data_IF_970358367233
#
_entry.id   IF_970358367233
#
_cell.length_a   1.000
_cell.length_b   1.000
_cell.length_c   1.000
_cell.angle_alpha   90.00
_cell.angle_beta   90.00
_cell.angle_gamma   90.00
#
_symmetry.space_group_name_H-M   'P 1'
#
loop_
_entity.id
_entity.type
_entity.pdbx_description
1 polymer ?
#
# COMPACT_ATOMS: atom_id res chain seq x y z
N UNK A 1 31.16 -48.92 -69.75
CA UNK A 1 29.85 -48.74 -68.65
C UNK A 1 30.73 -47.38 -67.49
N UNK A 2 29.94 -46.22 -67.77
CA UNK A 2 30.08 -44.92 -66.93
C UNK A 2 28.74 -44.92 -66.43
N UNK A 3 29.49 -44.47 -65.05
CA UNK A 3 28.08 -44.16 -63.96
C UNK A 3 28.83 -42.27 -63.77
N UNK A 4 26.63 -42.32 -63.74
CA UNK A 4 26.59 -40.45 -63.74
C UNK A 4 26.14 -40.26 -62.92
N UNK A 5 27.34 -40.13 -61.51
CA UNK A 5 26.57 -39.07 -60.06
C UNK A 5 25.74 -37.80 -60.54
N UNK A 6 24.87 -38.50 -59.80
CA UNK A 6 23.60 -36.92 -59.58
C UNK A 6 24.26 -36.25 -57.97
N UNK A 7 24.24 -35.06 -58.28
CA UNK A 7 24.77 -33.93 -56.92
C UNK A 7 22.88 -34.03 -55.99
N UNK A 8 22.84 -34.78 -55.15
CA UNK A 8 22.16 -33.86 -54.04
C UNK A 8 22.17 -33.07 -53.68
N UNK A 9 20.87 -32.15 -53.83
CA UNK A 9 21.18 -30.77 -53.14
C UNK A 9 20.11 -30.88 -52.24
N UNK A 10 20.64 -30.88 -50.84
CA UNK A 10 20.19 -30.46 -49.53
C UNK A 10 19.73 -28.85 -49.35
N UNK A 11 18.34 -28.90 -49.82
CA UNK A 11 17.40 -27.41 -49.34
C UNK A 11 17.06 -27.15 -47.52
N UNK A 12 18.52 -26.59 -47.11
CA UNK A 12 18.19 -26.38 -45.75
C UNK A 12 17.08 -25.01 -46.03
N UNK A 13 15.51 -25.98 -45.29
CA UNK A 13 14.91 -24.88 -44.67
C UNK A 13 15.74 -23.71 -43.80
N UNK A 14 16.07 -22.86 -44.11
CA UNK A 14 15.53 -21.59 -42.89
C UNK A 14 14.36 -21.45 -42.19
N UNK A 15 13.94 -22.22 -41.10
CA UNK A 15 12.67 -22.01 -40.24
C UNK A 15 12.84 -20.37 -39.95
N UNK A 16 12.44 -19.34 -40.60
CA UNK A 16 12.33 -17.82 -39.88
C UNK A 16 11.63 -18.26 -38.71
N UNK A 17 12.12 -17.75 -37.32
CA UNK A 17 11.06 -18.02 -36.40
C UNK A 17 10.37 -16.54 -36.15
N UNK A 18 9.07 -16.35 -36.57
CA UNK A 18 8.29 -15.27 -36.18
C UNK A 18 8.42 -14.87 -34.85
N UNK A 19 8.60 -13.21 -34.89
CA UNK A 19 8.51 -13.05 -33.49
C UNK A 19 7.53 -13.04 -33.05
N UNK A 20 7.09 -14.29 -31.59
CA UNK A 20 6.19 -14.39 -31.03
C UNK A 20 5.55 -12.39 -30.40
N UNK A 21 4.76 -12.60 -31.04
CA UNK A 21 4.02 -10.64 -31.28
C UNK A 21 4.14 -10.61 -29.31
N UNK A 22 4.28 -9.25 -28.06
CA UNK A 22 4.68 -9.50 -27.12
C UNK A 22 2.76 -9.54 -26.85
N UNK A 23 2.54 -10.53 -26.17
CA UNK A 23 0.67 -10.90 -25.62
C UNK A 23 0.21 -9.33 -25.22
N UNK A 24 -1.01 -9.26 -25.47
CA UNK A 24 -1.52 -7.87 -25.39
C UNK A 24 -2.40 -7.85 -23.96
N UNK A 25 -2.06 -7.09 -22.91
CA UNK A 25 -2.65 -7.55 -21.90
C UNK A 25 -3.84 -6.26 -21.37
N UNK A 26 -5.19 -6.50 -21.29
CA UNK A 26 -5.91 -5.78 -21.26
C UNK A 26 -6.23 -5.57 -19.52
N UNK A 27 -6.17 -4.48 -19.18
CA UNK A 27 -6.93 -4.51 -17.63
C UNK A 27 -7.85 -3.86 -17.39
N UNK A 28 -8.34 -4.03 -16.41
CA UNK A 28 -9.48 -3.01 -15.29
C UNK A 28 -8.62 -2.25 -14.66
N UNK A 29 -8.29 -1.30 -14.22
CA UNK A 29 -7.87 -0.59 -12.94
C UNK A 29 -9.22 -0.32 -11.96
N UNK A 30 -8.96 0.50 -10.63
CA UNK A 30 -9.62 0.47 -9.21
C UNK A 30 -10.73 1.80 -9.40
N UNK A 31 -10.13 2.34 -10.69
CA UNK A 31 -11.53 3.41 -10.90
C UNK A 31 -12.07 3.54 -12.42
N UNK A 32 -12.33 2.09 -13.10
CA UNK A 32 -12.82 1.19 -13.72
C UNK A 32 -12.47 1.43 -15.26
N UNK A 33 -10.94 2.48 -15.35
CA UNK A 33 -10.65 2.21 -16.84
C UNK A 33 -9.82 1.15 -17.36
N UNK A 34 -10.36 0.98 -18.55
CA UNK A 34 -9.49 -0.25 -19.50
C UNK A 34 -7.92 0.34 -19.96
N UNK A 35 -6.89 -0.89 -19.21
CA UNK A 35 -5.63 0.06 -19.74
C UNK A 35 -5.20 -1.37 -20.75
N UNK A 36 -4.40 -1.22 -21.26
CA UNK A 36 -3.70 -1.65 -22.71
C UNK A 36 -2.21 -1.59 -22.39
N UNK A 37 -1.70 -2.84 -22.16
CA UNK A 37 0.05 -2.96 -22.38
C UNK A 37 0.03 -4.21 -23.59
N UNK A 38 1.00 -3.62 -24.60
CA UNK A 38 1.69 -4.74 -25.70
C UNK A 38 2.75 -5.26 -25.00
N UNK A 39 2.76 -5.90 -24.09
CA UNK A 39 3.72 -6.89 -23.39
C UNK A 39 4.03 -6.09 -21.63
N UNK A 40 4.85 -6.52 -20.89
CA UNK A 40 5.43 -6.48 -19.95
C UNK A 40 6.72 -5.05 -19.84
N UNK A 41 6.21 -4.17 -19.02
CA UNK A 41 6.94 -2.59 -18.80
C UNK A 41 8.33 -3.08 -18.78
N UNK A 42 8.90 -2.10 -18.87
CA UNK A 42 10.52 -2.20 -18.27
C UNK A 42 11.09 -1.37 -17.92
N UNK A 43 9.65 0.23 -18.35
CA UNK A 43 10.15 1.61 -17.54
C UNK A 43 8.90 1.35 -16.33
N UNK A 44 9.17 1.65 -14.76
CA UNK A 44 7.79 1.68 -14.60
C UNK A 44 8.10 2.97 -13.57
N UNK A 45 7.28 3.85 -13.31
CA UNK A 45 7.22 4.73 -12.36
C UNK A 45 6.64 4.40 -11.15
N UNK A 46 6.35 4.37 -10.39
CA UNK A 46 6.01 4.26 -8.96
C UNK A 46 5.33 5.49 -8.11
N UNK A 47 3.87 6.22 -8.32
CA UNK A 47 3.49 6.91 -7.50
C UNK A 47 2.88 6.77 -6.48
N UNK A 48 3.08 5.79 -5.61
CA UNK A 48 2.45 5.41 -4.04
C UNK A 48 3.88 4.37 -3.61
N UNK A 49 4.07 4.49 -2.35
CA UNK A 49 4.88 3.53 -1.46
C UNK A 49 4.54 2.71 -1.21
N UNK A 50 2.81 2.32 -1.32
CA UNK A 50 2.81 0.88 -1.41
C UNK A 50 2.96 0.04 -2.98
N UNK A 51 2.41 1.15 -4.10
CA UNK A 51 3.14 0.49 -5.55
C UNK A 51 4.66 -0.18 -5.52
N UNK A 52 5.62 0.84 -4.93
CA UNK A 52 6.62 0.42 -4.59
C UNK A 52 7.18 -0.70 -3.94
N UNK A 53 6.46 -0.62 -2.65
CA UNK A 53 6.86 -1.92 -2.31
C UNK A 53 6.09 -3.20 -2.59
N UNK A 54 5.41 -3.46 -3.20
CA UNK A 54 5.24 -4.35 -4.02
C UNK A 54 5.63 -4.82 -5.32
N UNK A 55 6.28 -3.85 -6.06
CA UNK A 55 7.12 -4.07 -6.97
C UNK A 55 8.28 -4.37 -6.51
N UNK A 56 9.13 -4.35 -5.41
CA UNK A 56 10.39 -4.71 -4.71
C UNK A 56 9.85 -6.24 -3.98
N UNK A 57 8.72 -6.88 -3.72
CA UNK A 57 8.25 -7.90 -3.05
C UNK A 57 8.50 -8.66 -4.22
N UNK A 58 8.08 -8.51 -5.06
CA UNK A 58 8.21 -8.92 -6.61
C UNK A 58 9.34 -9.30 -7.46
N UNK A 59 10.25 -8.58 -6.76
CA UNK A 59 11.55 -8.61 -7.43
C UNK A 59 11.65 -8.29 -9.09
N UNK A 60 11.15 -6.83 -8.86
CA UNK A 60 10.66 -5.53 -10.16
C UNK A 60 11.11 -4.78 -10.10
N UNK A 61 12.37 -4.58 -8.81
CA UNK A 61 13.38 -3.24 -8.45
C UNK A 61 13.87 -2.61 -9.80
N UNK A 62 14.78 -3.92 -10.66
CA UNK A 62 15.01 -2.76 -11.63
C UNK A 62 14.65 -2.32 -12.75
N UNK A 63 13.20 -3.08 -13.09
CA UNK A 63 11.95 -2.34 -13.83
C UNK A 63 11.70 -1.06 -13.26
N UNK A 64 12.34 -0.52 -11.77
CA UNK A 64 11.71 1.20 -11.29
C UNK A 64 13.00 1.92 -12.09
N UNK A 65 12.39 2.71 -12.56
CA UNK A 65 12.96 3.75 -12.89
C UNK A 65 12.76 5.60 -11.88
N UNK A 66 11.78 5.57 -11.17
CA UNK A 66 11.63 6.35 -10.33
C UNK A 66 9.79 6.26 -9.34
N UNK A 67 10.42 6.46 -8.00
CA UNK A 67 9.32 5.88 -7.23
C UNK A 67 8.91 7.65 -6.96
N UNK A 68 7.45 7.76 -5.89
CA UNK A 68 7.31 8.91 -5.31
C UNK A 68 8.10 9.55 -3.77
N UNK A 69 7.98 10.70 -3.24
CA UNK A 69 9.32 11.22 -2.67
C UNK A 69 8.85 10.27 -0.71
N UNK A 70 7.67 9.91 -1.16
CA UNK A 70 7.96 8.83 0.50
C UNK A 70 7.94 7.32 0.22
N UNK A 71 8.04 7.16 -0.95
CA UNK A 71 8.67 5.70 -1.07
C UNK A 71 9.91 5.06 -0.33
N UNK A 72 10.11 4.30 0.76
CA UNK A 72 11.51 4.40 1.40
C UNK A 72 11.59 3.19 2.20
N UNK A 73 10.42 2.30 1.81
CA UNK A 73 10.97 1.15 2.09
C UNK A 73 10.74 0.12 0.49
N UNK A 74 11.83 -1.35 0.44
CA UNK A 74 12.98 -1.33 1.13
C UNK A 74 14.09 -0.10 1.32
N UNK A 75 15.06 -0.38 1.95
CA UNK A 75 15.96 0.57 2.04
C UNK A 75 16.46 0.82 0.55
N UNK A 76 16.80 -0.04 -0.44
CA UNK A 76 16.66 0.47 -1.59
C UNK A 76 15.89 1.15 -2.52
N UNK A 77 14.60 1.24 -1.65
CA UNK A 77 13.94 2.26 -2.94
C UNK A 77 14.41 4.15 -2.73
N UNK A 78 15.51 3.90 -1.57
CA UNK A 78 15.89 5.46 -0.82
C UNK A 78 16.80 6.00 -2.64
N UNK A 79 16.94 4.92 -2.86
CA UNK A 79 18.29 4.93 -4.10
C UNK A 79 17.48 5.66 -5.52
N UNK A 80 16.02 5.08 -5.94
CA UNK A 80 15.32 5.61 -6.93
C UNK A 80 14.85 7.32 -7.44
N UNK A 81 15.01 7.87 -7.76
CA UNK A 81 14.88 9.13 -8.04
C UNK A 81 13.10 9.59 -8.05
N UNK A 82 13.11 10.41 -7.07
CA UNK A 82 11.92 11.37 -6.82
C UNK A 82 11.05 11.60 -7.60
N UNK A 83 9.74 11.52 -7.06
CA UNK A 83 8.76 12.50 -7.77
C UNK A 83 7.71 12.74 -6.96
N UNK A 84 7.43 14.16 -6.78
CA UNK A 84 6.42 14.84 -5.92
C UNK A 84 4.92 14.20 -6.92
N UNK A 85 4.03 13.34 -5.98
CA UNK A 85 2.82 12.31 -6.44
C UNK A 85 1.90 13.64 -6.29
N UNK A 86 1.27 14.53 -5.60
CA UNK A 86 0.80 15.28 -6.05
C UNK A 86 0.97 16.70 -6.77
N UNK A 87 2.36 16.99 -6.96
CA UNK A 87 2.31 17.97 -8.34
C UNK A 87 3.87 17.66 -8.87
N UNK A 88 3.29 16.69 -9.91
CA UNK A 88 4.84 15.92 -10.76
C UNK A 88 5.15 16.53 -11.50
N UNK A 89 6.44 17.11 -11.98
CA UNK A 89 6.85 17.32 -13.17
C UNK A 89 6.41 16.61 -14.35
N UNK A 90 5.55 17.03 -15.10
CA UNK A 90 5.06 15.64 -16.34
C UNK A 90 6.33 15.58 -16.95
N UNK A 91 7.30 16.69 -17.63
CA UNK A 91 8.85 17.03 -18.32
C UNK A 91 9.66 15.34 -17.53
N UNK A 92 9.81 15.74 -16.33
CA UNK A 92 10.93 14.99 -15.69
C UNK A 92 10.33 13.42 -15.96
N UNK A 93 8.79 12.89 -15.42
CA UNK A 93 8.91 12.25 -15.94
C UNK A 93 8.50 11.49 -17.44
N UNK A 94 8.37 12.45 -18.37
CA UNK A 94 8.65 12.04 -19.91
C UNK A 94 9.95 12.16 -20.00
N UNK A 95 10.89 12.43 -19.18
CA UNK A 95 13.01 12.35 -20.05
C UNK A 95 12.98 10.85 -18.82
N UNK A 96 12.47 10.65 -18.36
CA UNK A 96 12.62 9.18 -17.54
C UNK A 96 11.70 7.82 -18.58
N UNK A 97 10.96 8.16 -19.90
CA UNK A 97 10.70 7.41 -20.71
C UNK A 97 9.81 6.30 -20.50
N UNK A 98 9.02 6.15 -19.22
CA UNK A 98 7.98 5.23 -18.62
C UNK A 98 7.08 4.58 -19.40
N UNK A 99 7.14 3.02 -19.44
CA UNK A 99 6.23 2.63 -20.18
C UNK A 99 5.17 2.52 -19.23
N UNK A 100 5.06 2.56 -18.18
CA UNK A 100 4.24 1.96 -17.01
C UNK A 100 3.89 3.51 -15.96
N UNK A 101 2.86 4.05 -15.31
CA UNK A 101 2.86 4.54 -14.21
C UNK A 101 2.00 4.05 -13.45
N UNK A 102 2.55 3.79 -12.50
CA UNK A 102 1.28 3.14 -10.99
C UNK A 102 1.24 3.74 -10.07
N UNK A 103 0.05 4.99 -10.42
CA UNK A 103 -1.05 5.60 -9.51
C UNK A 103 -1.18 5.02 -8.21
N UNK A 104 -1.56 6.02 -7.01
CA UNK A 104 -2.61 5.92 -6.27
C UNK A 104 -3.59 7.00 -6.48
N UNK A 105 -5.14 6.76 -6.12
CA UNK A 105 -6.08 7.53 -6.50
C UNK A 105 -5.63 9.03 -6.24
N UNK A 106 -4.87 9.39 -5.21
CA UNK A 106 -4.40 11.07 -5.01
C UNK A 106 -3.17 11.51 -5.92
N UNK A 107 -2.47 10.79 -6.77
CA UNK A 107 -1.46 10.75 -7.35
C UNK A 107 -2.15 11.03 -8.85
N UNK A 108 -2.77 9.97 -9.12
CA UNK A 108 -3.71 9.86 -10.75
C UNK A 108 -3.60 11.12 -10.83
N UNK A 109 -4.73 11.75 -10.99
CA UNK A 109 -5.08 13.17 -11.56
C UNK A 109 -4.20 13.83 -12.56
N UNK A 110 -3.12 14.28 -11.67
CA UNK A 110 -2.09 14.93 -12.61
C UNK A 110 -1.16 14.00 -13.31
N UNK A 111 -1.36 12.90 -13.82
CA UNK A 111 -0.26 12.24 -14.59
C UNK A 111 -1.14 11.61 -15.73
N UNK A 112 -2.96 11.55 -15.50
CA UNK A 112 -3.37 10.80 -16.37
C UNK A 112 -3.52 11.72 -17.98
N UNK A 113 -3.04 12.75 -18.46
CA UNK A 113 -2.96 13.23 -19.57
C UNK A 113 -1.54 12.91 -20.31
N UNK A 114 -0.66 11.74 -19.34
CA UNK A 114 0.05 11.42 -20.44
C UNK A 114 -0.10 10.25 -21.04
N UNK A 115 -1.68 9.37 -20.69
CA UNK A 115 -1.96 8.40 -21.63
C UNK A 115 -2.05 9.07 -23.04
N UNK A 116 -2.57 9.85 -22.96
CA UNK A 116 -2.78 10.47 -24.62
C UNK A 116 -1.08 10.41 -25.16
N UNK A 117 0.19 10.96 -24.36
CA UNK A 117 1.14 10.75 -24.99
C UNK A 117 1.77 9.27 -25.15
N UNK A 118 0.89 8.40 -24.83
CA UNK A 118 2.01 6.56 -25.17
C UNK A 118 1.88 6.19 -23.80
N UNK A 119 2.18 6.77 -22.45
CA UNK A 119 2.60 6.38 -21.23
C UNK A 119 1.55 6.15 -20.55
N UNK A 120 1.43 4.54 -20.52
CA UNK A 120 0.30 3.88 -19.70
C UNK A 120 0.03 4.66 -18.30
N UNK A 121 -0.99 4.37 -17.53
CA UNK A 121 -1.23 4.76 -16.41
C UNK A 121 -1.91 4.20 -15.76
N UNK A 122 -1.75 3.23 -14.70
CA UNK A 122 -2.64 2.46 -13.81
C UNK A 122 -2.86 3.31 -12.28
N UNK A 123 -4.27 2.87 -12.42
CA UNK A 123 -4.69 3.68 -10.51
C UNK A 123 -4.88 2.24 -10.08
N UNK A 124 -4.59 2.04 -9.14
CA UNK A 124 -4.66 1.08 -8.29
C UNK A 124 -5.12 2.10 -6.65
N UNK A 125 -6.29 1.34 -6.42
CA UNK A 125 -7.59 2.66 -5.67
C UNK A 125 -7.49 1.35 -4.36
N UNK A 126 -6.84 0.45 -3.51
CA UNK A 126 -7.22 -0.45 -3.03
C UNK A 126 -8.59 0.25 -1.33
N UNK A 127 -9.04 -0.09 -0.67
CA UNK A 127 -10.23 0.07 -0.06
C UNK A 127 -10.60 -1.04 1.09
N UNK A 128 -9.96 -2.69 0.76
CA UNK A 128 -10.21 -3.55 1.57
C UNK A 128 -8.62 -4.67 1.15
N UNK A 129 -8.37 -5.16 2.30
CA UNK A 129 -7.41 -6.27 2.11
C UNK A 129 -7.84 -7.14 1.07
N UNK A 130 -8.68 -7.52 0.31
CA UNK A 130 -8.98 -8.23 -0.66
C UNK A 130 -8.59 -7.39 -2.25
N UNK A 131 -8.35 -5.81 -2.28
CA UNK A 131 -8.78 -5.12 -3.34
C UNK A 131 -6.75 -5.10 -3.05
N UNK A 132 -6.25 -5.29 -1.90
CA UNK A 132 -4.77 -4.78 -1.93
C UNK A 132 -4.23 -6.39 -2.70
N UNK A 133 -4.50 -7.80 -2.26
CA UNK A 133 -4.51 -8.94 -2.50
C UNK A 133 -4.62 -9.26 -4.18
N UNK A 134 -5.75 -8.43 -4.71
CA UNK A 134 -5.88 -7.99 -5.80
C UNK A 134 -4.63 -7.17 -6.93
N UNK A 135 -4.88 -6.29 -6.19
CA UNK A 135 -3.57 -5.38 -6.89
C UNK A 135 -2.27 -6.21 -6.25
N UNK A 136 -1.63 -7.10 -5.60
CA UNK A 136 -0.49 -7.85 -5.70
C UNK A 136 -0.50 -8.51 -7.37
N UNK A 137 -1.66 -9.08 -7.17
CA UNK A 137 -1.89 -10.26 -7.97
C UNK A 137 -1.60 -9.87 -9.27
N UNK A 138 -2.21 -8.57 -9.72
CA UNK A 138 -2.90 -7.75 -11.02
C UNK A 138 -1.11 -7.21 -11.26
N UNK A 139 -0.56 -6.62 -10.29
CA UNK A 139 1.23 -5.98 -10.60
C UNK A 139 1.92 -7.06 -10.75
N UNK A 140 1.72 -8.58 -10.35
CA UNK A 140 2.26 -9.82 -10.75
C UNK A 140 2.50 -10.28 -12.10
N UNK A 141 1.28 -10.46 -12.67
CA UNK A 141 1.07 -10.63 -14.06
C UNK A 141 1.64 -9.13 -15.77
N UNK A 142 1.16 -8.00 -14.41
CA UNK A 142 2.19 -7.07 -15.67
C UNK A 142 3.65 -7.38 -15.26
N UNK A 143 4.43 -7.32 -14.22
CA UNK A 143 5.87 -7.91 -14.28
C UNK A 143 6.30 -9.53 -14.64
N UNK A 144 5.51 -10.08 -15.22
CA UNK A 144 5.32 -11.96 -15.22
C UNK A 144 6.06 -12.30 -13.46
N UNK A 145 5.21 -11.65 -12.58
CA UNK A 145 5.67 -12.35 -11.39
C UNK A 145 4.78 -13.29 -11.00
N UNK A 146 3.33 -13.98 -10.87
CA UNK A 146 2.56 -14.24 -11.37
C UNK A 146 2.90 -15.49 -9.48
N UNK A 147 3.89 -16.16 -9.46
CA UNK A 147 4.29 -17.19 -8.69
C UNK A 147 4.30 -16.27 -7.55
N UNK A 148 5.40 -15.40 -7.25
CA UNK A 148 5.54 -14.79 -6.63
C UNK A 148 4.60 -14.39 -5.80
N UNK A 149 3.94 -13.74 -6.96
CA UNK A 149 2.37 -12.50 -6.18
C UNK A 149 1.79 -13.77 -5.69
N UNK A 150 1.52 -14.99 -6.26
CA UNK A 150 0.57 -16.04 -5.75
C UNK A 150 0.76 -16.00 -3.93
N UNK A 151 2.59 -16.15 -3.78
CA UNK A 151 2.89 -16.69 -2.75
C UNK A 151 3.00 -15.67 -2.14
N UNK A 152 3.29 -14.56 -2.00
CA UNK A 152 2.82 -13.33 -1.24
C UNK A 152 1.24 -13.33 -0.78
N UNK A 153 0.66 -13.24 -1.77
CA UNK A 153 -0.74 -12.71 -0.85
C UNK A 153 -1.03 -14.40 -0.10
N UNK A 154 -1.02 -15.44 -0.45
CA UNK A 154 -1.02 -16.30 0.48
C UNK A 154 -0.40 -16.61 1.61
N UNK A 155 0.49 -16.20 1.67
CA UNK A 155 1.79 -15.71 2.86
C UNK A 155 0.61 -14.42 3.99
N UNK A 156 0.21 -13.48 3.10
CA UNK A 156 -0.37 -12.23 3.79
C UNK A 156 -2.09 -12.73 4.81
N UNK A 157 -2.54 -13.68 3.50
CA UNK A 157 -4.08 -14.40 4.30
C UNK A 157 -3.66 -14.97 5.33
N UNK A 158 -2.63 -16.24 5.52
CA UNK A 158 -2.65 -17.23 6.08
C UNK A 158 -2.19 -15.80 7.83
N UNK A 159 -1.22 -14.82 7.50
CA UNK A 159 -1.27 -14.29 8.70
C UNK A 159 -2.27 -13.28 9.18
N UNK A 160 -3.43 -12.71 8.41
CA UNK A 160 -4.38 -12.32 8.44
C UNK A 160 -5.35 -13.47 9.32
N UNK A 161 -5.67 -14.25 8.63
CA UNK A 161 -6.23 -15.44 9.55
C UNK A 161 -5.85 -15.93 10.50
N UNK A 162 -4.38 -16.19 11.24
CA UNK A 162 -3.81 -16.56 12.29
C UNK A 162 -4.25 -15.36 13.44
N UNK A 163 -4.81 -13.90 13.07
CA UNK A 163 -4.51 -12.66 14.04
C UNK A 163 -6.47 -13.01 14.19
N UNK A 164 -6.67 -13.07 13.53
CA UNK A 164 -8.49 -13.57 13.30
C UNK A 164 -8.84 -14.12 14.30
N UNK A 165 -7.88 -15.34 13.64
CA UNK A 165 -8.30 -16.95 14.88
C UNK A 165 -7.72 -16.21 16.42
N UNK A 166 -6.97 -15.52 16.85
CA UNK A 166 -6.60 -15.43 17.92
C UNK A 166 -7.49 -14.31 18.57
N UNK A 167 -7.98 -13.19 18.14
CA UNK A 167 -8.64 -11.82 18.61
C UNK A 167 -10.62 -12.41 18.78
N UNK A 168 -10.67 -13.89 18.25
CA UNK A 168 -12.22 -14.74 17.99
C UNK A 168 -12.72 -14.31 19.50
N UNK A 169 -13.98 -13.81 20.01
CA UNK A 169 -14.40 -13.67 21.53
C UNK A 169 -13.28 -13.43 22.28
N UNK A 170 -12.56 -12.66 21.82
CA UNK A 170 -11.78 -11.38 22.92
C UNK A 170 -13.15 -10.18 23.50
N UNK A 171 -12.54 -9.81 24.20
CA UNK A 171 -13.03 -8.42 24.71
C UNK A 171 -12.67 -7.69 23.19
N UNK A 172 -13.69 -6.41 22.83
CA UNK A 172 -13.31 -5.10 21.77
C UNK A 172 -13.37 -3.75 22.71
N UNK A 173 -12.18 -3.23 22.83
CA UNK A 173 -11.92 -2.51 23.75
C UNK A 173 -12.14 -1.18 21.91
N UNK A 174 -12.36 -0.01 22.88
CA UNK A 174 -12.91 1.17 22.74
C UNK A 174 -11.52 2.12 21.89
N UNK A 175 -10.67 2.16 20.91
CA UNK A 175 -9.55 2.42 20.17
C UNK A 175 -9.71 4.37 19.57
N UNK A 176 -8.63 5.11 20.11
CA UNK A 176 -8.56 5.99 19.38
C UNK A 176 -7.28 6.11 18.50
N UNK A 177 -7.31 6.47 17.23
CA UNK A 177 -5.98 6.18 16.68
C UNK A 177 -5.37 7.70 16.49
N UNK A 178 -4.69 8.08 16.96
CA UNK A 178 -4.15 9.64 16.53
C UNK A 178 -3.05 9.89 15.01
N UNK A 179 -3.42 10.31 14.16
CA UNK A 179 -2.08 10.34 13.13
C UNK A 179 -1.35 11.44 12.99
N UNK A 180 -2.08 12.25 12.95
CA UNK A 180 -1.88 13.89 13.34
C UNK A 180 -1.97 14.71 14.61
N UNK A 181 -1.38 15.59 15.41
CA UNK A 181 -1.76 16.11 16.45
C UNK A 181 -1.13 17.77 16.26
N UNK A 182 -0.64 17.78 15.01
CA UNK A 182 -0.46 19.24 14.79
C UNK A 182 -1.39 20.53 15.80
N UNK A 183 -2.38 19.72 15.32
CA UNK A 183 -3.38 20.75 16.81
C UNK A 183 -3.52 20.02 17.90
N UNK A 184 -3.21 19.91 18.64
CA UNK A 184 -3.01 18.68 19.70
C UNK A 184 -4.59 18.99 20.45
N UNK A 185 -5.17 20.23 20.26
CA UNK A 185 -6.63 20.34 20.87
C UNK A 185 -7.87 20.05 19.95
N UNK A 186 -7.70 19.51 18.85
CA UNK A 186 -8.21 18.77 17.65
C UNK A 186 -7.76 17.86 17.09
N UNK A 187 -6.64 16.70 17.35
CA UNK A 187 -6.08 15.94 16.65
C UNK A 187 -6.87 15.02 15.39
N UNK A 188 -6.42 14.42 14.18
CA UNK A 188 -6.74 14.05 13.04
C UNK A 188 -6.20 12.70 13.97
N UNK A 189 -7.86 11.55 12.97
CA UNK A 189 -8.28 10.39 13.40
C UNK A 189 -8.37 9.93 12.40
N UNK A 190 -8.47 8.13 12.32
CA UNK A 190 -9.00 7.87 10.84
C UNK A 190 -10.67 7.48 11.19
N UNK A 191 -11.30 7.37 10.19
CA UNK A 191 -13.03 7.34 10.15
C UNK A 191 -13.26 6.15 9.53
N UNK A 192 -14.56 5.79 9.17
CA UNK A 192 -14.95 4.83 8.05
C UNK A 192 -13.99 5.44 6.21
N UNK A 193 -13.84 3.63 6.29
CA UNK A 193 -13.13 3.74 5.13
C UNK A 193 -12.03 3.80 4.52
N UNK A 194 -11.30 4.20 5.72
CA UNK A 194 -9.55 4.34 6.01
C UNK A 194 -9.15 2.81 6.46
N UNK A 195 -8.19 2.32 5.77
CA UNK A 195 -7.38 1.56 6.12
C UNK A 195 -7.36 1.31 7.80
N UNK A 196 -7.05 2.19 8.37
CA UNK A 196 -6.36 2.37 9.93
C UNK A 196 -7.33 1.84 10.45
N UNK A 197 -9.31 1.97 10.43
CA UNK A 197 -10.49 1.96 10.69
C UNK A 197 -10.62 0.27 10.15
N UNK A 198 -10.53 -0.27 9.25
CA UNK A 198 -10.31 -1.80 8.75
C UNK A 198 -9.53 -2.44 9.98
N UNK A 199 -8.17 -2.11 9.87
CA UNK A 199 -7.33 -2.41 10.90
C UNK A 199 -8.08 -2.55 12.32
N UNK A 200 -8.35 -2.05 12.85
CA UNK A 200 -8.84 -1.86 14.09
C UNK A 200 -9.74 -2.79 14.14
N UNK A 201 -10.50 -3.14 13.03
CA UNK A 201 -11.88 -3.80 13.30
C UNK A 201 -11.40 -5.21 13.39
N UNK A 202 -10.36 -5.42 12.21
CA UNK A 202 -9.61 -6.95 12.10
C UNK A 202 -9.16 -6.92 13.47
N UNK A 203 -8.30 -6.23 13.98
CA UNK A 203 -7.20 -6.49 15.23
C UNK A 203 -8.29 -7.06 16.62
N UNK A 204 -10.05 -6.97 16.46
CA UNK A 204 -10.47 -7.15 17.26
C UNK A 204 -10.61 -5.96 18.24
N UNK A 205 -10.58 -4.50 18.06
CA UNK A 205 -11.21 -3.25 18.35
C UNK A 205 -12.37 -2.31 17.99
N UNK A 206 -12.75 -1.49 18.62
CA UNK A 206 -14.03 -0.83 18.06
C UNK A 206 -13.30 1.02 17.88
N UNK A 207 -13.70 0.91 17.04
CA UNK A 207 -12.79 2.58 16.53
C UNK A 207 -14.09 3.69 17.14
N UNK A 208 -13.76 4.38 17.73
CA UNK A 208 -14.36 5.56 18.30
C UNK A 208 -15.08 6.33 16.99
N UNK A 209 -14.20 6.44 15.98
CA UNK A 209 -14.53 7.55 14.77
C UNK A 209 -15.64 6.68 14.22
N UNK A 210 -15.72 5.37 14.35
CA UNK A 210 -15.84 4.73 13.08
C UNK A 210 -17.54 5.29 12.50
N UNK A 211 -18.37 5.69 13.24
CA UNK A 211 -19.55 6.69 13.03
C UNK A 211 -19.39 8.25 12.46
N UNK A 212 -17.95 8.79 12.59
CA UNK A 212 -17.87 9.86 11.66
C UNK A 212 -18.12 9.98 9.79
N UNK A 213 -18.17 11.46 9.71
CA UNK A 213 -19.21 11.56 8.28
C UNK A 213 -18.05 11.47 7.33
N UNK A 214 -17.06 11.64 7.42
CA UNK A 214 -15.62 11.21 6.69
C UNK A 214 -14.39 10.86 7.07
N UNK A 215 -13.45 10.29 5.89
CA UNK A 215 -12.48 8.81 6.50
C UNK A 215 -11.30 9.79 7.42
N UNK A 216 -10.90 10.97 7.46
CA UNK A 216 -10.29 11.78 8.32
C UNK A 216 -10.82 12.66 9.10
N UNK A 217 -11.45 12.65 9.86
CA UNK A 217 -12.16 13.51 11.21
C UNK A 217 -11.31 13.96 12.13
N UNK A 218 -11.43 15.15 12.52
CA UNK A 218 -10.98 15.96 13.75
C UNK A 218 -11.47 15.54 15.10
N UNK A 219 -11.18 14.94 15.90
CA UNK A 219 -11.84 15.26 17.12
C UNK A 219 -11.28 16.25 18.51
N UNK A 220 -12.37 16.83 18.99
CA UNK A 220 -11.84 17.52 19.97
C UNK A 220 -11.21 16.43 21.65
N UNK A 221 -11.26 17.77 22.37
CA UNK A 221 -10.98 17.02 23.71
C UNK A 221 -12.24 16.56 24.31
N UNK A 222 -13.47 17.29 24.12
CA UNK A 222 -15.20 16.65 24.52
C UNK A 222 -15.39 15.57 23.60
N UNK A 223 -15.19 15.42 22.68
CA UNK A 223 -15.62 14.36 21.75
C UNK A 223 -14.82 13.17 22.62
N UNK A 224 -14.03 12.94 22.57
CA UNK A 224 -12.55 12.27 23.32
C UNK A 224 -13.19 11.73 24.66
N UNK A 225 -13.41 12.50 25.47
CA UNK A 225 -14.30 12.06 26.87
C UNK A 225 -15.20 11.52 26.37
N UNK A 226 -16.39 12.26 26.06
CA UNK A 226 -17.59 11.30 25.68
C UNK A 226 -17.80 9.87 25.49
N UNK A 227 -16.51 9.44 24.21
CA UNK A 227 -16.26 8.81 23.83
C UNK A 227 -15.48 7.55 24.77
N UNK A 228 -14.74 8.18 25.37
CA UNK A 228 -13.82 7.27 26.66
C UNK A 228 -12.92 5.91 26.77
N UNK A 229 -12.13 6.21 25.41
CA UNK A 229 -11.14 4.88 24.77
C UNK A 229 -10.65 4.46 25.65
N UNK A 230 -10.82 3.11 25.25
CA UNK A 230 -9.91 2.26 26.50
C UNK A 230 -8.50 2.26 26.00
N UNK A 231 -7.88 2.67 24.93
CA UNK A 231 -6.78 2.42 24.09
C UNK A 231 -6.44 3.59 23.09
N UNK A 232 -5.27 4.39 23.30
CA UNK A 232 -5.08 5.24 22.60
C UNK A 232 -3.83 4.52 21.20
N UNK A 233 -4.14 4.71 20.47
CA UNK A 233 -2.83 4.64 19.45
C UNK A 233 -2.40 5.78 18.64
N UNK A 234 -0.53 5.99 19.36
CA UNK A 234 -0.42 7.26 18.31
C UNK A 234 0.27 6.48 17.31
N UNK A 235 0.05 7.06 15.85
CA UNK A 235 1.04 7.05 14.53
C UNK A 235 1.24 8.25 14.21
N UNK A 236 1.81 9.51 15.03
CA UNK A 236 2.30 10.58 14.50
C UNK A 236 3.81 10.31 14.85
N UNK A 237 4.28 9.51 15.58
CA UNK A 237 5.75 10.13 16.29
C UNK A 237 6.77 9.70 15.13
N UNK A 238 6.61 9.34 13.80
CA UNK A 238 7.31 9.47 13.37
C UNK A 238 7.01 10.05 11.81
N UNK A 239 5.69 11.10 11.99
CA UNK A 239 5.36 11.47 10.36
C UNK A 239 5.19 13.24 10.51
N UNK A 240 5.57 12.91 11.61
CA UNK A 240 5.17 14.95 11.93
C UNK A 240 6.56 15.84 12.71
N UNK A 241 6.45 16.93 12.28
CA UNK A 241 7.76 17.86 12.61
C UNK A 241 7.55 18.02 14.29
N UNK A 242 6.49 17.08 14.79
CA UNK A 242 6.13 17.16 16.57
C UNK A 242 5.85 16.23 17.14
N UNK A 243 7.17 15.14 16.70
CA UNK A 243 6.47 13.71 16.93
C UNK A 243 5.64 13.91 18.69
N UNK A 244 4.27 12.93 18.63
CA UNK A 244 3.87 12.48 19.92
C UNK A 244 3.97 11.21 20.29
N UNK A 245 4.31 11.47 21.86
CA UNK A 245 5.16 9.75 22.76
C UNK A 245 3.69 9.66 23.63
N UNK A 246 3.41 8.99 24.12
CA UNK A 246 2.55 8.70 25.38
C UNK A 246 3.00 9.75 26.53
N UNK A 247 4.29 10.13 26.72
CA UNK A 247 4.74 11.18 27.87
C UNK A 247 3.85 12.57 27.09
N UNK A 248 4.00 12.75 26.32
CA UNK A 248 3.09 13.96 25.49
C UNK A 248 2.19 14.12 25.68
N UNK A 249 1.35 13.30 25.00
CA UNK A 249 0.07 13.09 25.23
C UNK A 249 -0.73 13.13 26.03
N UNK A 250 -0.06 12.65 27.53
CA UNK A 250 -0.08 12.23 28.69
C UNK A 250 -0.26 13.75 29.57
N UNK A 251 0.78 14.85 29.00
CA UNK A 251 0.76 16.23 30.07
C UNK A 251 -0.22 17.05 29.00
N UNK A 252 -0.90 16.45 27.71
CA UNK A 252 -2.02 17.60 27.46
C UNK A 252 -3.31 18.28 28.39
N UNK A 253 -3.69 19.52 28.34
CA UNK A 253 -4.40 19.83 28.86
C UNK A 253 -5.92 18.68 28.94
N UNK A 254 -6.20 18.61 30.18
CA UNK A 254 -7.74 17.39 30.24
C UNK A 254 -7.51 16.54 29.79
N UNK A 255 -6.75 15.83 28.90
CA UNK A 255 -6.37 14.16 28.73
C UNK A 255 -5.83 13.25 29.49
N UNK A 256 -5.77 13.76 30.82
CA UNK A 256 -5.39 12.67 32.07
C UNK A 256 -6.60 12.31 32.76
N UNK A 257 -7.93 12.81 32.27
CA UNK A 257 -9.35 12.27 32.60
C UNK A 257 -9.50 11.40 31.47
N UNK A 258 -9.09 10.92 30.52
CA UNK A 258 -9.33 9.61 29.49
C UNK A 258 -8.87 8.62 29.76
N UNK A 259 -9.61 7.46 30.58
CA UNK A 259 -9.08 6.22 31.11
C UNK A 259 -7.69 5.30 30.45
N UNK A 260 -7.85 5.76 29.29
CA UNK A 260 -6.49 4.96 28.58
C UNK A 260 -5.44 5.79 29.33
N UNK A 261 -5.30 7.38 29.45
CA UNK A 261 -4.54 7.56 29.26
C UNK A 261 -3.34 7.38 31.53
N UNK A 262 -4.78 7.34 32.39
CA UNK A 262 -4.82 7.28 33.56
C UNK A 262 -4.36 5.62 33.37
N UNK A 263 -4.60 4.66 32.71
CA UNK A 263 -3.73 3.28 32.65
C UNK A 263 -2.97 3.57 31.84
N UNK A 264 -2.22 4.29 31.42
CA UNK A 264 -1.30 4.23 30.59
C UNK A 264 -1.40 3.44 28.90
N UNK A 265 -2.49 3.02 28.97
CA UNK A 265 -2.82 2.74 27.32
C UNK A 265 -2.76 3.26 26.54
N UNK A 266 -1.36 3.37 26.31
CA UNK A 266 -1.19 4.49 25.25
C UNK A 266 0.55 3.73 24.31
N UNK A 267 0.11 3.12 23.02
CA UNK A 267 1.12 2.88 22.26
C UNK A 267 1.41 3.41 20.72
N UNK A 268 2.73 3.58 20.72
CA UNK A 268 3.23 4.10 19.37
C UNK A 268 3.10 3.04 18.08
N UNK A 269 2.70 3.14 17.27
CA UNK A 269 2.76 2.42 16.00
C UNK A 269 3.44 3.20 14.55
N UNK A 270 4.13 2.79 13.84
CA UNK A 270 4.60 3.16 12.63
C UNK A 270 3.32 3.40 11.81
N UNK A 271 3.19 4.97 11.59
CA UNK A 271 1.79 5.08 10.42
C UNK A 271 2.10 4.31 9.15
N UNK A 272 3.14 4.01 8.82
CA UNK A 272 3.41 3.33 7.45
C UNK A 272 2.78 2.11 7.33
N UNK A 273 2.86 0.95 8.86
CA UNK A 273 2.42 0.15 8.62
C UNK A 273 0.74 -0.35 8.51
N UNK A 274 0.18 0.92 8.85
CA UNK A 274 -0.87 1.11 8.78
C UNK A 274 -1.97 1.52 7.93
N UNK A 275 -1.07 2.83 7.35
CA UNK A 275 -1.79 3.86 6.49
C UNK A 275 -1.37 3.27 4.84
N UNK A 276 -0.46 2.27 4.41
CA UNK A 276 0.35 1.88 3.45
C UNK A 276 -0.48 0.55 2.73
N UNK A 277 -1.28 0.82 1.81
CA UNK A 277 -1.94 -0.68 1.61
C UNK A 277 -1.25 -1.22 0.64
N UNK A 278 -0.14 -2.16 1.37
CA UNK A 278 0.80 -3.14 0.52
C UNK A 278 0.76 -3.83 1.32
N UNK A 279 2.08 -4.69 0.85
CA UNK A 279 2.40 -6.03 2.17
C UNK A 279 2.65 -6.10 3.14
N UNK A 280 2.82 -5.29 3.68
CA UNK A 280 3.46 -4.42 5.21
C UNK A 280 2.20 -4.42 5.75
N UNK A 281 0.73 -4.14 5.21
CA UNK A 281 -0.22 -3.49 6.01
C UNK A 281 -0.37 -4.92 6.82
N UNK A 282 0.17 -6.19 6.68
CA UNK A 282 -0.31 -7.49 7.66
C UNK A 282 0.40 -7.20 9.10
N UNK A 283 1.45 -6.45 9.28
CA UNK A 283 2.23 -6.28 10.32
C UNK A 283 1.88 -4.97 11.16
N UNK A 284 1.50 -4.43 10.36
CA UNK A 284 0.24 -3.15 11.67
C UNK A 284 -0.96 -3.85 11.97
N UNK A 285 -1.59 -4.77 10.90
CA UNK A 285 -3.10 -5.66 11.71
C UNK A 285 -2.54 -5.96 13.08
N UNK A 286 -0.86 -7.24 12.63
CA UNK A 286 -0.50 -8.07 13.65
C UNK A 286 0.08 -7.00 14.61
N UNK A 287 0.80 -6.05 14.41
CA UNK A 287 1.15 -5.06 16.12
C UNK A 287 0.03 -4.64 16.51
N UNK A 288 -1.23 -3.90 15.93
CA UNK A 288 -2.23 -3.08 16.32
C UNK A 288 -2.96 -4.59 17.27
N UNK A 289 -3.31 -5.86 17.02
CA UNK A 289 -3.78 -6.87 17.57
C UNK A 289 -2.85 -7.27 18.50
N UNK A 290 -1.69 -7.14 18.70
CA UNK A 290 -0.67 -7.44 19.87
C UNK A 290 -1.04 -6.73 21.24
N UNK A 291 -1.47 -5.45 20.93
CA UNK A 291 -1.56 -4.19 21.29
C UNK A 291 -3.05 -4.26 22.04
N UNK A 292 -4.00 -4.59 21.25
CA UNK A 292 -5.25 -4.99 22.00
C UNK A 292 -5.43 -5.74 22.71
N UNK A 293 -5.03 -6.94 22.59
CA UNK A 293 -4.79 -7.90 22.57
C UNK A 293 -3.85 -9.05 23.53
N UNK A 294 -3.31 -8.36 24.21
CA UNK A 294 -1.52 -9.16 24.78
C UNK A 294 -1.68 -10.31 25.48
N UNK A 295 -2.45 -10.74 25.96
CA UNK A 295 -2.89 -12.07 26.72
C UNK A 295 -3.20 -13.08 25.68
N UNK A 296 -3.75 -12.85 24.06
CA UNK A 296 -3.65 -13.71 23.47
C UNK A 296 -2.33 -13.81 22.32
N UNK A 297 -1.76 -13.27 22.50
CA UNK A 297 -0.22 -13.33 21.50
C UNK A 297 1.11 -13.30 22.26
N UNK A 298 1.07 -13.85 23.64
CA UNK A 298 1.83 -14.55 24.38
C UNK A 298 2.78 -15.78 23.98
#
# INVERSE_FOLDING_TARGET
MTYRAWPLFVALLLAAAVPAGAATLTLLDDVGRSVVLNGPPDRIVALAPSNTEILFALGAEDRIVAVDQWSDHPPAAKTKPRISPFSPSLEQIVKLRPDLILAAHGSAEPVLPLDRQGVKVLVLAPRTLEDVYRNILLIGRIVEAEGRAKRLVDAMRQRVAAVLAKVRGAPRPKVFVELDASDPIRPFTAGPGSFVDLLVQLAGGVNIAASSRTAWPQFSLEELLRADPDMIILADELVTMNPQTPQTVARRPGWSLLRAVGRGAMYSINAELISRPGPRIVEGLELMARRLHPDRFR
#
